data_IF_520565885829
#
_entry.id   IF_520565885829
#
_cell.length_a   1.000
_cell.length_b   1.000
_cell.length_c   1.000
_cell.angle_alpha   90.00
_cell.angle_beta   90.00
_cell.angle_gamma   90.00
#
_symmetry.space_group_name_H-M   'P 1'
#
loop_
_entity.id
_entity.type
_entity.pdbx_description
1 polymer ?
#
# COMPACT_ATOMS: atom_id res chain seq x y z
N UNK A 1 -15.11 -10.53 0.94
CA UNK A 1 -14.19 -10.50 0.19
C UNK A 1 -13.88 -9.81 0.09
N UNK A 2 -13.78 -8.42 -0.76
CA UNK A 2 -12.79 -6.99 -0.63
C UNK A 2 -11.65 -7.13 0.56
N UNK A 3 -12.24 -7.41 1.95
CA UNK A 3 -10.92 -7.62 2.97
C UNK A 3 -10.05 -8.31 2.77
N UNK A 4 -10.39 -9.59 2.53
CA UNK A 4 -9.70 -10.65 2.33
C UNK A 4 -8.10 -9.85 1.03
N UNK A 5 -8.81 -9.36 0.15
CA UNK A 5 -7.09 -9.00 -0.81
C UNK A 5 -6.81 -7.89 -0.15
N UNK A 6 -7.47 -7.05 1.12
CA UNK A 6 -6.99 -5.62 1.69
C UNK A 6 -5.90 -6.24 1.97
N UNK A 7 -5.92 -7.64 3.17
CA UNK A 7 -5.11 -8.17 4.54
C UNK A 7 -4.18 -9.00 3.60
N UNK A 8 -4.29 -9.65 2.34
CA UNK A 8 -3.51 -9.93 1.85
C UNK A 8 -2.21 -9.23 0.95
N UNK A 9 -2.80 -7.95 1.04
CA UNK A 9 -2.03 -7.04 0.27
C UNK A 9 -1.05 -6.67 1.10
N UNK A 10 -1.50 -6.26 2.54
CA UNK A 10 -0.51 -5.81 3.87
C UNK A 10 0.50 -7.36 4.21
N UNK A 11 -0.69 -8.41 4.06
CA UNK A 11 0.53 -9.40 4.37
C UNK A 11 1.77 -9.77 3.73
N UNK A 12 1.87 -9.40 2.37
CA UNK A 12 2.67 -9.89 1.34
C UNK A 12 3.86 -8.64 1.37
N UNK A 13 3.83 -7.36 2.01
CA UNK A 13 4.69 -6.22 2.15
C UNK A 13 6.00 -7.17 3.20
N UNK A 14 4.88 -8.03 4.36
CA UNK A 14 6.03 -8.38 5.16
C UNK A 14 6.62 -9.61 5.06
N UNK A 15 5.69 -10.61 3.89
CA UNK A 15 6.19 -11.90 3.13
C UNK A 15 7.40 -11.83 2.48
N UNK A 16 7.25 -10.54 1.47
CA UNK A 16 9.14 -10.10 1.02
C UNK A 16 9.88 -9.77 1.82
N UNK A 17 10.37 -10.08 2.79
CA UNK A 17 11.05 -9.47 4.15
C UNK A 17 10.90 -8.11 4.74
N UNK A 18 9.94 -7.02 3.84
CA UNK A 18 10.53 -5.96 4.39
C UNK A 18 9.85 -5.69 5.97
N UNK A 19 10.37 -4.67 6.55
CA UNK A 19 9.84 -4.38 8.12
C UNK A 19 9.39 -3.25 8.13
N UNK A 20 8.80 -2.86 9.31
CA UNK A 20 8.76 -0.89 9.56
C UNK A 20 10.21 -0.62 9.88
N UNK A 21 10.86 -0.51 9.02
CA UNK A 21 12.38 0.39 9.05
C UNK A 21 12.97 0.06 7.27
N UNK A 22 13.40 1.30 7.05
CA UNK A 22 13.76 1.72 5.75
C UNK A 22 14.95 0.69 5.36
N UNK A 23 15.66 0.69 6.28
CA UNK A 23 17.18 -0.51 6.02
C UNK A 23 16.52 -1.99 5.55
N UNK A 24 15.37 -2.20 5.75
CA UNK A 24 14.76 -3.37 5.00
C UNK A 24 14.40 -3.28 3.70
N UNK A 25 14.62 -2.25 3.34
CA UNK A 25 14.11 -2.37 1.75
C UNK A 25 15.21 -2.37 1.38
N UNK A 26 14.91 -3.67 -0.05
CA UNK A 26 16.15 -4.31 -0.89
C UNK A 26 16.89 -3.34 -1.76
N UNK A 27 17.70 -2.57 -1.71
CA UNK A 27 18.35 -1.59 -2.68
C UNK A 27 18.80 -2.52 -3.70
N UNK A 28 19.14 -3.73 -3.81
CA UNK A 28 19.62 -4.51 -4.69
C UNK A 28 18.94 -4.82 -5.86
N UNK A 29 17.21 -4.71 -5.55
CA UNK A 29 16.12 -4.49 -6.72
C UNK A 29 16.40 -4.07 -7.48
N UNK A 30 17.13 -2.35 -7.16
CA UNK A 30 17.12 -1.33 -7.97
C UNK A 30 18.10 -1.51 -9.19
N UNK A 31 19.40 -2.40 -9.13
CA UNK A 31 20.09 -2.90 -10.04
C UNK A 31 19.74 -4.17 -11.14
N UNK A 32 18.44 -4.67 -10.88
CA UNK A 32 18.05 -6.11 -11.21
C UNK A 32 17.81 -6.04 -12.52
N UNK A 33 18.37 -6.56 -13.32
CA UNK A 33 18.98 -6.57 -15.43
C UNK A 33 19.36 -5.01 -15.55
N UNK A 34 19.73 -3.90 -14.96
CA UNK A 34 20.31 -2.63 -15.39
C UNK A 34 22.37 -2.45 -14.94
N UNK A 35 22.34 -2.14 -16.64
CA UNK A 35 24.12 -2.13 -16.33
C UNK A 35 24.37 -0.78 -16.30
N UNK A 36 23.55 0.41 -16.35
CA UNK A 36 23.91 1.76 -16.23
C UNK A 36 23.22 2.40 -15.41
N UNK A 37 23.80 2.96 -14.47
CA UNK A 37 23.41 3.82 -13.42
C UNK A 37 22.23 5.05 -14.16
N UNK A 38 20.78 5.23 -13.44
CA UNK A 38 19.97 6.38 -13.62
C UNK A 38 19.15 6.42 -12.31
N UNK A 39 19.64 6.92 -11.43
CA UNK A 39 19.03 7.32 -10.36
C UNK A 39 17.38 6.87 -9.87
N UNK A 40 16.40 7.89 -11.03
CA UNK A 40 15.06 7.37 -10.98
C UNK A 40 14.14 6.61 -11.75
N UNK A 41 15.30 5.62 -12.00
CA UNK A 41 14.74 4.02 -12.73
C UNK A 41 15.29 3.22 -11.65
N UNK A 42 16.00 3.42 -10.78
CA UNK A 42 16.62 2.58 -9.88
C UNK A 42 15.79 2.85 -8.85
N UNK A 43 15.53 3.93 -8.44
CA UNK A 43 14.41 4.35 -7.58
C UNK A 43 13.17 3.69 -7.64
N UNK A 44 12.53 4.45 -8.86
CA UNK A 44 11.21 3.11 -9.14
C UNK A 44 11.40 1.63 -9.21
N UNK A 45 12.88 0.94 -9.30
CA UNK A 45 12.68 -0.57 -9.31
C UNK A 45 12.34 -0.86 -7.71
N UNK A 46 13.33 -0.24 -6.83
CA UNK A 46 13.39 -0.52 -5.46
C UNK A 46 11.70 -0.45 -5.15
N UNK A 47 11.06 0.65 -5.44
CA UNK A 47 9.76 1.41 -5.23
C UNK A 47 8.63 0.43 -5.45
N UNK A 48 8.69 -0.69 -6.41
CA UNK A 48 8.18 -1.19 -7.08
C UNK A 48 8.02 -2.66 -6.19
N UNK A 49 9.11 -3.07 -5.92
CA UNK A 49 9.89 -4.01 -4.94
C UNK A 49 9.10 -4.11 -3.94
N UNK A 50 9.12 -2.84 -3.28
CA UNK A 50 8.50 -2.90 -1.81
C UNK A 50 6.85 -2.83 -1.91
N UNK A 51 6.32 -2.51 -2.98
CA UNK A 51 5.02 -1.77 -2.89
C UNK A 51 4.50 -3.36 -4.17
N UNK A 52 5.41 -4.42 -4.01
CA UNK A 52 4.82 -5.09 -5.51
C UNK A 52 3.29 -6.26 -4.81
N UNK A 53 3.68 -6.18 -3.53
CA UNK A 53 2.44 -7.53 -2.69
C UNK A 53 1.18 -5.99 -3.19
N UNK A 54 0.92 -5.20 -2.08
CA UNK A 54 -0.19 -4.44 -2.35
C UNK A 54 -0.91 -4.52 -3.55
N UNK A 55 0.29 -4.34 -4.48
CA UNK A 55 -0.15 -3.73 -5.99
C UNK A 55 -0.70 -4.85 -6.62
N UNK A 56 -0.31 -5.60 -6.39
CA UNK A 56 -0.69 -7.27 -7.49
C UNK A 56 -2.17 -7.55 -6.54
N UNK A 57 -2.40 -7.53 -4.81
CA UNK A 57 -3.77 -7.82 -5.05
C UNK A 57 -4.36 -6.67 -4.97
N UNK A 58 -3.92 -5.47 -4.93
CA UNK A 58 -5.07 -4.57 -5.41
C UNK A 58 -5.90 -4.39 -7.24
N UNK A 59 -4.83 -4.70 -7.57
CA UNK A 59 -4.79 -5.19 -9.04
C UNK A 59 -6.20 -6.56 -9.22
N UNK A 60 -5.66 -8.12 -8.73
CA UNK A 60 -6.28 -8.74 -8.50
C UNK A 60 -7.66 -8.34 -7.90
N UNK A 61 -7.57 -7.59 -7.07
CA UNK A 61 -9.44 -7.02 -6.74
C UNK A 61 -10.30 -6.72 -7.33
N UNK A 62 -9.71 -5.74 -8.37
CA UNK A 62 -10.60 -4.68 -9.74
C UNK A 62 -10.62 -5.77 -10.80
N UNK A 63 -9.77 -6.78 -11.03
CA UNK A 63 -10.00 -8.07 -12.00
C UNK A 63 -11.21 -8.76 -11.55
N UNK A 64 -11.18 -9.14 -10.63
CA UNK A 64 -11.81 -9.97 -10.09
C UNK A 64 -13.77 -9.34 -10.38
N UNK A 65 -14.16 -8.10 -10.34
CA UNK A 65 -14.55 -7.50 -10.47
C UNK A 65 -15.38 -7.27 -11.83
N UNK A 66 -16.65 -8.26 -12.72
CA UNK A 66 -17.18 -8.35 -13.65
C UNK A 66 -17.49 -7.08 -13.87
N UNK A 67 -17.33 -6.13 -15.27
CA UNK A 67 -17.52 -4.94 -15.19
C UNK A 67 -18.59 -4.65 -15.37
N UNK A 68 -19.93 -5.77 -16.03
CA UNK A 68 -21.06 -5.81 -15.75
C UNK A 68 -21.83 -5.27 -14.30
N UNK A 69 -21.11 -6.34 -13.42
CA UNK A 69 -21.51 -5.94 -12.00
C UNK A 69 -21.14 -4.87 -11.19
N UNK A 70 -20.35 -4.41 -12.15
CA UNK A 70 -19.87 -2.76 -11.48
C UNK A 70 -20.43 -1.45 -11.82
N UNK A 71 -21.10 -1.67 -13.25
CA UNK A 71 -21.84 -0.59 -14.19
C UNK A 71 -23.46 -0.74 -13.35
N UNK A 72 -23.52 -2.02 -12.78
CA UNK A 72 -25.05 -1.99 -12.33
C UNK A 72 -25.52 -1.46 -11.15
N UNK A 73 -24.71 -1.19 -10.27
CA UNK A 73 -25.22 0.08 -9.52
C UNK A 73 -24.15 1.06 -8.58
N UNK A 74 -24.04 2.24 -8.58
CA UNK A 74 -23.43 3.22 -8.37
C UNK A 74 -23.25 3.08 -6.92
N UNK A 75 -24.24 3.07 -6.31
CA UNK A 75 -24.43 2.51 -4.50
C UNK A 75 -23.83 1.75 -4.03
N UNK A 76 -23.46 0.19 -4.85
CA UNK A 76 -22.46 -1.06 -4.14
C UNK A 76 -21.16 -0.36 -3.93
N UNK A 77 -20.69 0.47 -5.36
CA UNK A 77 -19.44 1.00 -5.44
C UNK A 77 -19.32 1.85 -4.76
N UNK A 78 -19.46 3.10 -4.23
CA UNK A 78 -19.73 4.56 -3.06
C UNK A 78 -19.90 2.98 -1.74
N UNK A 79 -20.31 1.66 -1.41
CA UNK A 79 -19.79 1.23 -0.54
C UNK A 79 -18.86 0.75 -0.04
N UNK A 80 -18.41 -0.09 -1.20
CA UNK A 80 -17.32 -0.50 -1.43
C UNK A 80 -15.91 0.50 -1.29
N UNK A 81 -16.16 1.24 -2.13
CA UNK A 81 -14.67 2.44 -1.50
C UNK A 81 -15.02 3.12 -0.25
N UNK A 82 -15.94 3.42 0.01
CA UNK A 82 -16.39 4.13 1.68
C UNK A 82 -15.96 2.63 2.82
N UNK A 83 -15.66 1.35 2.91
CA UNK A 83 -15.72 0.60 3.26
C UNK A 83 -14.20 0.51 3.37
N UNK A 84 -13.27 0.42 2.18
CA UNK A 84 -12.04 0.25 1.75
C UNK A 84 -11.34 1.02 2.49
N UNK A 85 -11.97 2.57 2.13
CA UNK A 85 -11.09 4.50 3.01
C UNK A 85 -11.26 3.77 3.95
N UNK A 86 -12.45 3.42 5.07
CA UNK A 86 -12.47 3.23 6.71
C UNK A 86 -11.29 2.70 6.90
N UNK A 87 -11.10 1.10 6.35
CA UNK A 87 -9.85 0.16 6.56
C UNK A 87 -9.17 1.10 6.93
N UNK A 88 -8.59 1.90 5.45
CA UNK A 88 -6.79 2.38 5.47
C UNK A 88 -6.58 3.68 6.33
N UNK A 89 -8.21 4.40 6.60
CA UNK A 89 -8.02 5.12 7.73
C UNK A 89 -8.12 4.97 9.46
N UNK A 90 -8.37 4.16 9.52
CA UNK A 90 -7.95 2.87 10.71
C UNK A 90 -6.42 2.83 10.77
N UNK A 91 -5.77 2.03 10.09
CA UNK A 91 -4.79 1.58 9.53
C UNK A 91 -3.44 2.88 9.92
N UNK A 92 -4.08 3.93 8.77
CA UNK A 92 -3.27 4.98 9.16
C UNK A 92 -2.93 5.99 10.86
N UNK A 93 -4.47 6.07 10.99
CA UNK A 93 -4.87 6.52 12.38
C UNK A 93 -3.87 5.90 13.61
N UNK A 94 -4.13 4.56 13.73
CA UNK A 94 -3.03 3.55 14.35
C UNK A 94 -1.56 3.53 14.10
N UNK A 95 -1.46 4.29 12.97
CA UNK A 95 0.47 4.11 13.16
C UNK A 95 0.97 5.67 13.61
N UNK A 96 -0.23 6.66 13.30
CA UNK A 96 0.18 7.97 13.48
C UNK A 96 0.52 8.12 14.88
N UNK A 97 -0.90 7.53 15.42
CA UNK A 97 -1.57 7.22 17.11
C UNK A 97 0.30 6.78 17.82
N UNK A 98 0.42 5.74 17.26
CA UNK A 98 1.93 4.91 17.60
C UNK A 98 3.12 6.22 17.60
N UNK A 99 3.10 6.36 16.88
CA UNK A 99 4.05 7.17 16.55
C UNK A 99 4.10 8.56 18.02
N UNK A 100 2.86 9.01 18.23
CA UNK A 100 2.51 10.49 18.59
C UNK A 100 2.43 10.02 20.21
N UNK A 101 2.01 8.84 20.42
CA UNK A 101 1.91 8.06 21.87
C UNK A 101 3.60 7.57 21.97
N UNK A 102 4.86 7.17 21.27
CA UNK A 102 5.80 6.72 21.00
C UNK A 102 6.95 7.90 20.95
N UNK A 103 6.34 9.11 20.71
CA UNK A 103 7.57 10.31 20.06
C UNK A 103 8.85 10.37 20.99
N UNK A 104 8.96 10.11 22.12
CA UNK A 104 9.64 10.28 23.19
C UNK A 104 10.65 8.68 22.93
N UNK A 105 10.26 7.72 22.49
CA UNK A 105 11.11 6.65 22.22
C UNK A 105 12.34 6.94 21.48
N UNK A 106 12.77 6.16 21.95
CA UNK A 106 14.47 5.47 20.95
C UNK A 106 14.04 5.11 19.63
N UNK A 107 13.24 4.25 19.37
CA UNK A 107 12.44 3.98 18.13
C UNK A 107 11.36 4.88 17.14
N UNK A 108 11.03 6.30 17.81
CA UNK A 108 10.48 7.12 16.53
C UNK A 108 11.20 7.33 15.29
N UNK A 109 12.33 7.65 15.14
CA UNK A 109 12.37 7.30 14.15
C UNK A 109 13.16 6.44 13.38
N UNK A 110 13.32 5.43 14.17
CA UNK A 110 13.91 3.87 13.31
C UNK A 110 12.45 3.33 12.95
N UNK A 111 11.49 3.33 14.01
CA UNK A 111 10.31 2.28 13.32
C UNK A 111 8.97 3.02 13.16
N UNK A 112 8.52 3.72 14.26
CA UNK A 112 7.45 4.39 14.06
C UNK A 112 7.00 5.53 12.68
N UNK A 113 8.47 6.54 12.50
CA UNK A 113 8.23 7.11 11.43
C UNK A 113 7.96 6.39 10.27
N UNK A 114 9.06 5.09 9.60
CA UNK A 114 8.97 4.53 8.66
C UNK A 114 7.41 4.05 8.60
N UNK A 115 6.88 3.48 9.38
CA UNK A 115 5.64 2.44 9.46
C UNK A 115 4.63 4.21 8.83
N UNK A 116 4.60 4.93 9.40
CA UNK A 116 4.21 6.14 8.99
C UNK A 116 4.45 6.63 8.06
N UNK A 117 5.47 6.48 6.97
CA UNK A 117 5.58 6.97 5.53
C UNK A 117 4.91 5.30 4.36
N UNK A 118 5.28 4.15 5.03
CA UNK A 118 4.61 3.19 4.48
C UNK A 118 3.37 3.52 4.05
N UNK A 119 2.60 3.98 5.50
CA UNK A 119 0.81 3.69 5.34
C UNK A 119 0.39 5.19 4.57
N UNK A 120 1.53 6.22 4.62
CA UNK A 120 0.97 7.16 3.37
C UNK A 120 1.02 6.86 2.14
N UNK A 121 2.30 6.05 1.65
CA UNK A 121 2.13 5.83 0.07
C UNK A 121 1.40 4.26 -0.49
N UNK A 122 0.89 3.56 0.55
CA UNK A 122 -0.22 2.27 0.86
C UNK A 122 -1.76 3.15 0.16
N UNK A 123 -2.30 4.65 1.75
CA UNK A 123 -3.06 5.80 1.00
C UNK A 123 -3.25 6.28 -0.31
N UNK A 124 -2.14 6.44 -0.82
CA UNK A 124 -2.18 6.83 -2.48
C UNK A 124 -2.68 6.21 -3.39
N UNK A 125 -2.18 4.44 -3.19
CA UNK A 125 -2.62 3.62 -3.96
C UNK A 125 -4.22 3.47 -3.41
N UNK A 126 -4.39 3.25 -2.52
CA UNK A 126 -5.97 3.41 -2.24
C UNK A 126 -6.75 4.09 -2.72
N UNK A 127 -6.22 5.70 -2.19
CA UNK A 127 -7.41 6.55 -3.41
C UNK A 127 -7.27 6.74 -4.56
N UNK A 128 -5.86 5.99 -5.37
CA UNK A 128 -6.38 5.82 -6.80
C UNK A 128 -7.42 5.04 -7.23
N UNK A 129 -7.39 3.77 -6.19
CA UNK A 129 -8.55 3.02 -6.63
C UNK A 129 -9.67 3.08 -6.23
N UNK A 130 -10.16 4.29 -5.05
CA UNK A 130 -11.16 4.49 -4.84
C UNK A 130 -11.85 5.57 -5.87
N UNK A 131 -10.44 6.28 -6.67
CA UNK A 131 -11.22 7.22 -7.92
C UNK A 131 -11.45 6.36 -9.34
N UNK A 132 -10.53 5.18 -9.92
CA UNK A 132 -11.05 4.19 -10.83
C UNK A 132 -12.16 3.76 -10.47
N UNK A 133 -12.14 3.68 -9.21
CA UNK A 133 -13.86 2.45 -8.90
C UNK A 133 -14.89 3.66 -8.85
N UNK A 134 -14.79 4.93 -8.51
CA UNK A 134 -15.90 5.78 -8.87
C UNK A 134 -16.46 6.22 -10.16
N UNK A 135 -15.24 5.84 -10.90
CA UNK A 135 -15.28 7.20 -12.31
C UNK A 135 -15.67 6.23 -13.06
N UNK A 136 -15.84 4.29 -13.30
CA UNK A 136 -16.48 3.74 -14.13
C UNK A 136 -17.57 3.12 -13.43
#
# INVERSE_FOLDING_TARGET
VAFLYFLHGWATFFYFGNANAISSVDVSAGFAGIIVYCAPLHGLLIFLQVYIGPIFWLLSLICRIPCSAWQASAGRRAEFVTLFLFFRLVCVAVAFGSAALQRHHLFVWTVFAPKVLYESVHSVFACLIAVISLSF
#
